data_IF_327229459718
#
_entry.id   IF_327229459718
#
_cell.length_a   1.000
_cell.length_b   1.000
_cell.length_c   1.000
_cell.angle_alpha   90.00
_cell.angle_beta   90.00
_cell.angle_gamma   90.00
#
_symmetry.space_group_name_H-M   'P 1'
#
loop_
_entity.id
_entity.type
_entity.pdbx_description
1 polymer ?
#
# COMPACT_ATOMS: atom_id res chain seq x y z
N UNK A 1 9.38 15.94 5.00
CA UNK A 1 9.76 14.74 4.55
C UNK A 1 8.53 14.35 3.63
N UNK A 2 9.19 13.75 2.25
CA UNK A 2 8.01 13.24 1.51
C UNK A 2 8.27 11.65 1.71
N UNK A 3 7.41 11.18 2.67
CA UNK A 3 8.19 9.99 2.77
C UNK A 3 7.26 8.58 1.50
N UNK A 4 6.17 8.71 0.75
CA UNK A 4 6.28 8.50 -0.90
C UNK A 4 7.50 8.25 -1.22
N UNK A 5 8.11 9.46 -1.88
CA UNK A 5 9.09 9.61 -2.71
C UNK A 5 10.37 9.06 -2.45
N UNK A 6 10.70 8.78 -0.49
CA UNK A 6 11.28 7.79 -0.41
C UNK A 6 11.12 6.60 -0.72
N UNK A 7 9.85 5.68 -0.15
CA UNK A 7 9.37 4.59 -0.47
C UNK A 7 9.63 4.01 -1.89
N UNK A 8 9.43 4.48 -2.92
CA UNK A 8 9.92 5.03 -4.12
C UNK A 8 10.99 4.91 -4.38
N UNK A 9 11.79 5.36 -3.59
CA UNK A 9 13.13 5.73 -3.89
C UNK A 9 14.13 4.19 -3.51
N UNK A 10 13.58 3.74 -2.54
CA UNK A 10 13.86 2.54 -2.12
C UNK A 10 13.76 1.61 -2.90
N UNK A 11 12.53 1.17 -3.30
CA UNK A 11 11.83 0.08 -4.29
C UNK A 11 12.87 0.23 -5.51
N UNK A 12 12.99 1.47 -5.78
CA UNK A 12 14.06 2.09 -7.35
C UNK A 12 15.49 0.95 -7.09
N UNK A 13 16.36 1.65 -6.03
CA UNK A 13 17.59 1.10 -5.77
C UNK A 13 17.43 -0.54 -5.58
N UNK A 14 16.32 -1.43 -5.04
CA UNK A 14 16.38 -2.46 -4.96
C UNK A 14 16.10 -3.50 -6.19
N UNK A 15 15.26 -2.94 -7.05
CA UNK A 15 15.22 -3.48 -8.69
C UNK A 15 16.09 -3.54 -9.62
N UNK A 16 17.14 -2.26 -8.66
CA UNK A 16 18.60 -2.01 -9.70
C UNK A 16 19.46 -2.81 -9.06
N UNK A 17 19.41 -3.95 -8.07
CA UNK A 17 20.46 -4.49 -7.58
C UNK A 17 21.67 -3.16 -6.24
N UNK A 18 20.59 -2.28 -5.93
CA UNK A 18 21.94 -1.24 -5.43
C UNK A 18 21.29 -0.69 -4.40
N UNK A 19 20.52 -1.60 -3.26
CA UNK A 19 19.94 -1.46 -1.95
C UNK A 19 20.79 -2.37 -1.47
N UNK A 20 21.41 -3.63 -1.18
CA UNK A 20 22.05 -4.41 -1.04
C UNK A 20 23.24 -4.83 -1.22
N UNK A 21 24.53 -4.83 -0.33
CA UNK A 21 25.80 -5.67 -1.35
C UNK A 21 25.32 -6.85 -1.95
N UNK A 22 25.81 -7.16 -2.97
CA UNK A 22 25.89 -8.32 -3.43
C UNK A 22 26.85 -9.32 -3.38
N UNK A 23 26.88 -10.75 -3.45
CA UNK A 23 27.44 -11.39 -2.62
C UNK A 23 28.35 -12.87 -4.36
N UNK A 24 29.29 -12.59 -4.27
CA UNK A 24 29.63 -13.31 -4.87
C UNK A 24 29.62 -14.99 -4.78
N UNK A 25 29.20 -15.51 -3.66
CA UNK A 25 29.47 -17.38 -3.41
C UNK A 25 27.53 -16.98 -3.48
N UNK A 26 26.62 -16.43 -4.07
CA UNK A 26 25.75 -16.25 -4.25
C UNK A 26 25.17 -17.39 -5.37
N UNK A 27 23.91 -18.21 -5.40
CA UNK A 27 24.09 -18.73 -6.53
C UNK A 27 22.91 -18.24 -7.40
N UNK A 28 23.90 -18.41 -8.92
CA UNK A 28 23.35 -17.19 -9.81
C UNK A 28 22.09 -17.76 -10.22
N UNK A 29 21.27 -16.47 -10.14
CA UNK A 29 19.44 -16.31 -10.93
C UNK A 29 19.14 -17.52 -11.63
N UNK A 30 19.95 -17.50 -12.54
CA UNK A 30 19.87 -18.18 -14.29
C UNK A 30 19.37 -20.01 -13.48
N UNK A 31 20.37 -20.30 -12.68
CA UNK A 31 20.51 -21.67 -11.72
C UNK A 31 18.95 -21.86 -11.23
N UNK A 32 18.24 -20.64 -10.35
CA UNK A 32 17.13 -21.13 -9.73
C UNK A 32 16.17 -20.91 -10.63
N UNK A 33 16.51 -19.90 -12.08
CA UNK A 33 15.31 -20.12 -13.41
C UNK A 33 15.28 -21.49 -13.98
N UNK A 34 16.16 -22.27 -14.16
CA UNK A 34 16.32 -23.78 -14.73
C UNK A 34 15.49 -24.61 -13.67
N UNK A 35 15.65 -24.20 -12.43
CA UNK A 35 14.99 -25.47 -11.34
C UNK A 35 13.27 -24.79 -11.37
N UNK A 36 13.37 -23.76 -11.84
CA UNK A 36 11.50 -22.79 -11.36
C UNK A 36 11.39 -23.94 -13.28
N UNK A 37 11.70 -23.58 -14.24
CA UNK A 37 11.45 -24.66 -15.24
C UNK A 37 11.63 -26.02 -15.40
N UNK A 38 12.11 -26.37 -15.03
CA UNK A 38 12.33 -27.85 -14.85
C UNK A 38 10.93 -28.57 -14.07
N UNK A 39 10.80 -28.01 -12.26
CA UNK A 39 9.70 -27.95 -11.80
C UNK A 39 8.25 -27.82 -12.36
N UNK A 40 8.03 -26.74 -13.13
CA UNK A 40 6.94 -25.97 -14.01
C UNK A 40 6.65 -27.49 -15.33
N UNK A 41 7.44 -27.58 -15.62
CA UNK A 41 7.60 -29.02 -16.51
C UNK A 41 7.07 -30.23 -15.88
N UNK A 42 7.17 -30.69 -14.95
CA UNK A 42 6.97 -31.80 -14.15
C UNK A 42 5.69 -31.71 -13.54
N UNK A 43 5.06 -30.63 -13.25
CA UNK A 43 3.85 -30.10 -13.21
C UNK A 43 2.55 -30.47 -14.11
N UNK A 44 3.31 -29.61 -15.33
CA UNK A 44 2.23 -29.74 -16.39
C UNK A 44 2.22 -31.19 -17.01
N UNK A 45 3.68 -31.97 -17.06
CA UNK A 45 2.99 -33.45 -17.08
C UNK A 45 2.65 -34.47 -16.24
N UNK A 46 2.35 -34.23 -15.08
CA UNK A 46 1.73 -34.54 -14.01
C UNK A 46 0.23 -33.70 -14.09
N UNK A 47 -0.20 -32.99 -15.33
CA UNK A 47 -1.83 -32.56 -14.96
C UNK A 47 -1.74 -31.52 -14.04
N UNK A 48 -1.01 -30.87 -13.20
CA UNK A 48 -1.32 -30.31 -12.00
C UNK A 48 -1.71 -28.81 -12.28
N UNK A 49 -1.02 -28.62 -13.77
CA UNK A 49 -0.81 -26.79 -14.04
C UNK A 49 -1.02 -26.85 -15.69
N UNK A 50 -1.68 -26.23 -16.16
CA UNK A 50 -1.93 -25.97 -17.58
C UNK A 50 -0.79 -24.88 -18.41
N UNK A 51 -0.07 -25.37 -19.22
CA UNK A 51 0.64 -24.96 -20.17
C UNK A 51 0.53 -23.53 -20.48
N UNK A 52 1.21 -22.64 -20.00
CA UNK A 52 0.93 -21.10 -20.71
C UNK A 52 0.93 -21.56 -22.24
N UNK A 53 0.09 -20.50 -22.55
CA UNK A 53 0.23 -20.19 -23.92
C UNK A 53 1.96 -19.18 -24.15
N UNK A 54 2.50 -20.07 -25.38
CA UNK A 54 4.60 -19.29 -25.35
C UNK A 54 3.78 -17.34 -25.52
N UNK A 55 4.29 -17.04 -25.08
CA UNK A 55 4.11 -15.00 -25.57
C UNK A 55 4.96 -15.30 -26.82
N UNK A 56 4.51 -14.83 -28.19
CA UNK A 56 5.93 -14.54 -29.08
C UNK A 56 6.51 -13.24 -28.09
N UNK A 57 7.86 -13.85 -28.23
CA UNK A 57 8.98 -12.93 -27.50
C UNK A 57 8.48 -11.53 -28.36
N UNK A 58 8.26 -10.71 -27.51
CA UNK A 58 8.37 -9.20 -27.74
C UNK A 58 9.88 -8.99 -28.24
N UNK A 59 10.16 -8.53 -29.71
CA UNK A 59 11.87 -8.09 -29.77
C UNK A 59 11.58 -6.29 -29.80
N UNK A 60 10.90 -5.97 -28.71
CA UNK A 60 11.14 -4.41 -27.61
C UNK A 60 11.50 -5.33 -26.30
N UNK A 61 12.46 -4.87 -26.42
CA UNK A 61 13.12 -5.60 -24.97
C UNK A 61 13.45 -4.44 -23.99
N UNK A 62 12.68 -3.60 -23.53
CA UNK A 62 13.00 -2.48 -22.57
C UNK A 62 14.21 -2.45 -22.85
N UNK A 63 14.47 -1.28 -23.11
CA UNK A 63 16.02 -0.78 -22.74
C UNK A 63 16.84 -1.01 -21.75
N UNK A 64 16.82 -2.33 -21.25
CA UNK A 64 17.98 -2.46 -19.88
C UNK A 64 19.49 -2.08 -20.36
N UNK A 65 19.85 -0.27 -21.18
CA UNK A 65 21.04 -0.24 -20.92
C UNK A 65 21.97 -0.66 -20.45
N UNK A 66 21.53 -0.95 -19.16
CA UNK A 66 22.65 -0.89 -17.75
C UNK A 66 23.03 -2.47 -17.50
N UNK A 67 24.11 -2.84 -17.63
CA UNK A 67 24.82 -4.05 -17.61
C UNK A 67 23.75 -4.84 -16.25
N UNK A 68 23.51 -5.86 -16.35
CA UNK A 68 22.72 -6.70 -15.34
C UNK A 68 24.22 -6.56 -14.23
N UNK A 69 23.36 -6.74 -12.74
CA UNK A 69 24.09 -6.73 -11.48
C UNK A 69 24.41 -8.10 -11.77
N UNK A 70 26.00 -8.72 -10.96
CA UNK A 70 26.43 -10.23 -11.37
C UNK A 70 25.79 -10.96 -10.74
N UNK A 71 25.57 -11.57 -11.51
CA UNK A 71 24.62 -13.37 -10.88
C UNK A 71 22.76 -13.14 -11.31
N UNK A 72 22.56 -11.93 -11.71
CA UNK A 72 21.18 -11.58 -12.01
C UNK A 72 21.06 -12.20 -13.59
N UNK A 73 19.60 -12.53 -13.44
CA UNK A 73 19.08 -13.36 -14.91
C UNK A 73 17.92 -11.95 -15.37
N UNK A 74 17.49 -11.93 -16.67
CA UNK A 74 16.42 -11.35 -17.30
C UNK A 74 15.18 -12.73 -17.80
N UNK A 75 14.13 -12.17 -17.22
CA UNK A 75 12.97 -13.33 -17.62
C UNK A 75 11.38 -12.74 -17.51
N UNK A 76 10.78 -13.37 -17.62
CA UNK A 76 9.38 -12.94 -16.90
C UNK A 76 8.18 -13.50 -16.37
N UNK A 77 7.55 -12.75 -16.16
CA UNK A 77 5.88 -13.27 -15.25
C UNK A 77 5.90 -14.62 -15.63
N UNK A 78 5.63 -14.41 -16.92
CA UNK A 78 4.70 -16.29 -17.53
C UNK A 78 5.92 -17.47 -17.00
N UNK A 79 7.29 -16.87 -17.40
CA UNK A 79 8.61 -17.61 -17.13
C UNK A 79 8.43 -18.15 -15.53
N UNK A 80 8.26 -17.40 -15.07
CA UNK A 80 8.65 -17.55 -13.21
C UNK A 80 7.33 -18.20 -12.72
N UNK A 81 6.03 -17.47 -12.70
CA UNK A 81 5.06 -18.16 -12.37
C UNK A 81 4.08 -18.63 -12.84
N UNK A 82 3.16 -19.00 -11.97
CA UNK A 82 2.24 -19.66 -11.99
C UNK A 82 0.84 -19.34 -11.93
N UNK A 83 0.09 -19.31 -13.21
CA UNK A 83 -1.21 -18.77 -13.50
C UNK A 83 -2.24 -19.35 -13.04
N UNK A 84 -3.38 -19.01 -11.98
CA UNK A 84 -4.28 -19.95 -11.14
C UNK A 84 -5.95 -18.92 -11.73
N UNK A 85 -5.55 -18.30 -12.95
CA UNK A 85 -6.78 -17.68 -13.32
C UNK A 85 -7.75 -18.30 -13.97
N UNK A 86 -8.07 -19.80 -14.04
CA UNK A 86 -8.74 -20.36 -14.78
C UNK A 86 -9.65 -21.13 -13.17
N UNK A 87 -9.04 -20.83 -12.24
CA UNK A 87 -9.89 -21.46 -10.48
C UNK A 87 -10.88 -19.81 -10.25
N UNK A 88 -10.89 -19.01 -10.92
CA UNK A 88 -11.65 -18.04 -10.51
C UNK A 88 -13.18 -18.08 -10.86
N UNK A 89 -13.92 -17.52 -10.08
CA UNK A 89 -15.40 -17.25 -9.93
C UNK A 89 -15.99 -16.12 -9.92
N UNK A 90 -16.49 -16.05 -10.96
CA UNK A 90 -17.46 -14.04 -10.30
C UNK A 90 -18.78 -14.52 -9.57
N UNK A 91 -18.88 -13.73 -8.95
CA UNK A 91 -20.07 -13.68 -7.95
C UNK A 91 -20.75 -12.86 -8.21
N UNK A 92 -22.57 -12.56 -8.49
CA UNK A 92 -23.08 -11.49 -8.80
C UNK A 92 -23.25 -10.55 -7.12
N UNK A 93 -23.51 -9.10 -7.44
CA UNK A 93 -24.06 -8.37 -6.21
C UNK A 93 -24.93 -8.95 -5.86
N UNK A 94 -26.27 -9.40 -6.63
CA UNK A 94 -27.62 -9.99 -6.05
C UNK A 94 -27.61 -10.73 -5.87
N UNK A 95 -26.41 -11.81 -5.88
CA UNK A 95 -26.09 -13.38 -5.60
C UNK A 95 -25.47 -13.25 -3.77
N UNK A 96 -24.43 -12.62 -3.89
CA UNK A 96 -23.62 -12.10 -2.67
C UNK A 96 -24.44 -11.32 -1.76
N UNK A 97 -25.62 -10.54 -2.04
CA UNK A 97 -26.18 -9.46 -1.16
C UNK A 97 -27.36 -10.58 -0.35
N UNK A 98 -28.29 -11.78 -0.76
CA UNK A 98 -28.69 -12.68 -0.69
C UNK A 98 -28.16 -13.82 0.75
N UNK A 99 -26.46 -13.36 0.28
CA UNK A 99 -26.07 -14.65 1.32
C UNK A 99 -26.09 -14.20 2.52
N UNK A 100 -26.02 -15.08 4.00
CA UNK A 100 -26.48 -14.95 5.16
C UNK A 100 -24.98 -15.00 6.14
N UNK A 101 -24.48 -15.78 5.97
CA UNK A 101 -23.02 -16.22 6.49
C UNK A 101 -21.80 -15.88 5.50
N UNK A 102 -21.78 -14.40 5.62
CA UNK A 102 -20.23 -13.95 4.97
C UNK A 102 -19.18 -13.46 5.61
N UNK A 103 -18.53 -14.46 5.85
CA UNK A 103 -17.16 -14.52 6.23
C UNK A 103 -15.84 -14.43 5.52
N UNK A 104 -16.11 -15.04 4.53
CA UNK A 104 -14.59 -15.06 3.87
C UNK A 104 -14.39 -13.95 3.13
N UNK A 105 -13.26 -13.57 2.49
CA UNK A 105 -12.79 -11.94 1.77
C UNK A 105 -13.64 -12.40 0.84
N UNK A 106 -13.98 -11.55 -0.55
CA UNK A 106 -14.53 -11.63 -1.43
C UNK A 106 -13.18 -10.42 -2.56
N UNK A 107 -12.55 -11.00 -3.24
CA UNK A 107 -11.39 -9.93 -3.65
C UNK A 107 -11.73 -9.69 -5.22
N UNK A 108 -11.19 -8.23 -5.31
CA UNK A 108 -11.22 -7.71 -6.82
C UNK A 108 -9.96 -7.54 -7.31
N UNK A 109 -10.02 -6.21 -8.09
CA UNK A 109 -8.86 -5.80 -8.61
C UNK A 109 -7.89 -4.65 -7.75
N UNK A 110 -8.39 -4.30 -6.62
CA UNK A 110 -7.90 -3.67 -5.56
C UNK A 110 -7.62 -4.14 -4.40
N UNK A 111 -8.14 -4.95 -3.99
CA UNK A 111 -7.88 -6.07 -2.62
C UNK A 111 -10.01 -6.19 -2.38
N UNK A 112 -10.20 -6.40 -1.42
CA UNK A 112 -11.13 -7.08 -0.75
C UNK A 112 -12.33 -5.84 -1.28
N UNK A 113 -13.75 -6.34 -1.75
CA UNK A 113 -14.64 -5.54 -2.22
C UNK A 113 -15.55 -5.84 -1.29
N UNK A 114 -15.83 -7.24 -0.93
CA UNK A 114 -17.12 -7.86 -0.05
C UNK A 114 -16.96 -9.07 0.68
N UNK A 115 -17.70 -9.55 1.37
CA UNK A 115 -17.06 -10.95 1.82
C UNK A 115 -18.20 -11.76 0.90
N UNK A 116 -18.40 -13.30 1.30
CA UNK A 116 -19.12 -14.48 0.96
C UNK A 116 -18.89 -15.81 1.62
N UNK A 117 -20.10 -16.34 1.39
CA UNK A 117 -20.25 -17.79 2.32
C UNK A 117 -19.58 -18.46 2.22
N UNK A 118 -18.76 -18.63 1.23
CA UNK A 118 -17.80 -20.22 0.83
C UNK A 118 -16.69 -19.58 0.07
N UNK A 119 -15.75 -20.01 -0.18
CA UNK A 119 -14.19 -19.89 -0.71
C UNK A 119 -13.55 -20.67 -1.53
N UNK A 120 -12.67 -20.40 -2.41
CA UNK A 120 -12.10 -20.87 -3.49
C UNK A 120 -10.95 -21.19 -3.43
N UNK A 121 -9.86 -20.44 -2.43
CA UNK A 121 -8.56 -20.75 -2.12
C UNK A 121 -8.15 -20.62 -0.96
N UNK A 122 -7.32 -21.87 -0.23
CA UNK A 122 -7.13 -21.99 1.31
C UNK A 122 -5.71 -21.79 1.48
N UNK A 123 -5.13 -20.72 0.76
CA UNK A 123 -3.77 -20.56 0.51
C UNK A 123 -3.31 -19.06 0.77
N UNK A 124 -1.81 -19.13 0.76
CA UNK A 124 -1.30 -17.46 0.21
C UNK A 124 -0.75 -17.39 -1.15
N UNK A 125 -1.73 -16.70 -1.76
CA UNK A 125 -1.13 -16.37 -3.83
C UNK A 125 -0.95 -14.69 -3.71
N UNK A 126 -0.28 -14.44 -4.67
CA UNK A 126 -0.10 -13.07 -5.25
C UNK A 126 -1.39 -12.30 -6.10
N UNK A 127 -2.21 -11.46 -5.84
CA UNK A 127 -2.77 -10.91 -6.53
C UNK A 127 -2.57 -9.76 -7.28
N UNK A 128 -2.72 -9.98 -8.37
CA UNK A 128 -2.45 -8.66 -9.85
C UNK A 128 -3.90 -8.00 -10.09
N UNK A 129 -3.90 -6.44 -10.02
CA UNK A 129 -5.11 -6.29 -10.99
C UNK A 129 -5.46 -6.74 -12.23
N UNK A 130 -6.39 -7.13 -12.75
CA UNK A 130 -6.45 -6.99 -14.20
C UNK A 130 -7.34 -5.81 -14.68
N UNK A 131 -8.02 -5.23 -13.94
CA UNK A 131 -8.87 -3.88 -14.76
C UNK A 131 -8.85 -2.91 -13.78
N UNK A 132 -9.72 -1.69 -14.20
CA UNK A 132 -9.80 -0.78 -13.29
C UNK A 132 -8.88 0.50 -13.46
N UNK A 133 -9.37 1.69 -12.75
CA UNK A 133 -8.53 2.61 -12.70
C UNK A 133 -7.34 2.89 -11.94
N UNK A 134 -7.43 1.71 -10.99
CA UNK A 134 -6.26 1.55 -10.05
C UNK A 134 -4.76 1.26 -10.81
N UNK A 135 -5.08 0.70 -11.82
CA UNK A 135 -3.78 0.01 -12.57
C UNK A 135 -2.88 1.34 -12.93
N UNK A 136 -3.42 2.09 -13.36
CA UNK A 136 -2.53 3.65 -13.85
C UNK A 136 -2.68 4.12 -12.31
N UNK A 137 -3.51 5.02 -12.01
CA UNK A 137 -3.51 5.47 -10.68
C UNK A 137 -2.61 5.30 -9.89
N UNK A 138 -2.71 4.14 -9.21
CA UNK A 138 -2.07 3.40 -8.50
C UNK A 138 -2.34 3.50 -7.22
N UNK A 139 -3.41 4.26 -7.06
CA UNK A 139 -3.67 4.53 -5.21
C UNK A 139 -3.68 3.52 -4.08
N UNK A 140 -3.93 2.18 -4.67
CA UNK A 140 -3.44 1.29 -3.96
C UNK A 140 -2.55 0.47 -4.74
N UNK A 141 -1.95 -0.50 -4.07
CA UNK A 141 -0.63 -0.90 -4.68
C UNK A 141 -1.66 -2.23 -5.76
N UNK A 142 -0.73 -2.17 -6.84
CA UNK A 142 -1.35 -3.41 -8.19
C UNK A 142 -1.68 -4.75 -7.67
N UNK A 143 0.17 -5.41 -6.86
CA UNK A 143 0.27 -6.23 -6.48
C UNK A 143 -0.12 -6.41 -5.33
N UNK A 144 -0.57 -7.62 -4.62
CA UNK A 144 -1.38 -7.95 -2.97
C UNK A 144 -1.40 -9.06 -3.15
N UNK A 145 -1.30 -9.52 -1.59
CA UNK A 145 -1.33 -11.21 -0.97
C UNK A 145 -2.93 -11.06 -0.54
N UNK A 146 -3.45 -12.17 -1.27
CA UNK A 146 -4.72 -12.82 -0.13
C UNK A 146 -4.30 -13.86 0.67
N UNK A 147 -4.65 -14.45 1.79
CA UNK A 147 -4.31 -15.26 2.61
C UNK A 147 -5.41 -15.94 3.42
N UNK A 148 -5.09 -17.44 3.88
CA UNK A 148 -6.14 -18.05 4.03
C UNK A 148 -7.42 -18.62 3.73
N UNK A 149 -8.46 -18.72 4.38
CA UNK A 149 -9.71 -18.81 3.15
C UNK A 149 -10.26 -17.59 2.83
N UNK A 150 -10.56 -17.75 0.99
CA UNK A 150 -11.08 -16.57 0.53
C UNK A 150 -11.55 -16.78 -1.10
N UNK A 151 -12.19 -16.13 -1.33
CA UNK A 151 -12.82 -15.91 -2.86
C UNK A 151 -12.13 -15.16 -3.84
N UNK A 152 -11.99 -15.24 -5.03
CA UNK A 152 -11.47 -14.15 -5.99
C UNK A 152 -12.29 -14.26 -7.21
N UNK A 153 -12.81 -12.65 -7.88
CA UNK A 153 -13.69 -12.85 -9.09
C UNK A 153 -12.16 -12.56 -10.08
N UNK A 154 -12.83 -12.42 -11.63
CA UNK A 154 -12.07 -12.24 -12.57
C UNK A 154 -11.49 -10.59 -12.94
N UNK A 155 -11.66 -9.85 -11.73
CA UNK A 155 -10.71 -8.79 -11.98
C UNK A 155 -9.54 -8.45 -11.49
N UNK A 156 -8.75 -9.76 -10.57
CA UNK A 156 -7.54 -10.05 -10.54
C UNK A 156 -7.08 -10.91 -11.08
N UNK A 157 -5.97 -11.21 -11.49
CA UNK A 157 -5.06 -12.33 -11.91
C UNK A 157 -4.50 -13.08 -10.36
N UNK A 158 -4.69 -14.54 -10.56
CA UNK A 158 -4.20 -15.37 -9.24
C UNK A 158 -3.13 -15.86 -9.78
N UNK A 159 -2.10 -15.61 -9.25
CA UNK A 159 -0.49 -16.20 -9.15
C UNK A 159 0.16 -17.19 -8.17
N UNK A 160 0.22 -18.07 -8.39
CA UNK A 160 1.54 -19.04 -7.51
C UNK A 160 2.63 -18.99 -8.05
N UNK A 161 3.29 -19.58 -7.23
CA UNK A 161 5.31 -19.97 -7.64
C UNK A 161 5.51 -21.47 -6.72
N UNK A 162 6.18 -21.73 -7.90
CA UNK A 162 7.44 -22.74 -7.26
C UNK A 162 7.72 -22.88 -5.77
N UNK A 163 8.37 -21.83 -5.76
CA UNK A 163 9.06 -21.18 -4.23
C UNK A 163 7.91 -19.84 -3.91
N UNK A 164 7.20 -20.05 -2.82
CA UNK A 164 6.44 -18.91 -2.20
C UNK A 164 7.16 -17.64 -2.07
N UNK A 165 8.19 -17.47 -1.88
CA UNK A 165 9.08 -16.58 -1.26
C UNK A 165 9.34 -15.71 -2.36
N UNK A 166 9.58 -16.04 -3.64
CA UNK A 166 9.77 -15.50 -5.31
C UNK A 166 8.25 -14.53 -4.97
N UNK A 167 7.20 -14.72 -4.88
CA UNK A 167 5.96 -14.03 -5.10
C UNK A 167 5.94 -12.89 -4.21
N UNK A 168 7.33 -12.44 -2.74
CA UNK A 168 7.40 -11.30 -2.60
C UNK A 168 8.28 -10.33 -3.03
N UNK A 169 8.84 -11.00 -3.71
CA UNK A 169 9.68 -9.81 -4.62
C UNK A 169 9.35 -9.59 -5.99
N UNK A 170 8.23 -10.41 -6.63
CA UNK A 170 7.51 -10.46 -7.73
C UNK A 170 6.57 -9.11 -7.20
N UNK A 171 6.01 -8.97 -6.32
CA UNK A 171 4.74 -7.57 -5.54
C UNK A 171 5.52 -7.06 -5.41
N UNK A 172 6.85 -6.73 -4.95
CA UNK A 172 7.74 -5.44 -4.95
C UNK A 172 7.96 -4.92 -6.03
N UNK A 173 8.37 -5.62 -7.57
CA UNK A 173 8.65 -5.27 -8.76
C UNK A 173 7.22 -4.80 -9.41
N UNK A 174 6.27 -5.70 -9.55
CA UNK A 174 5.23 -4.95 -9.98
C UNK A 174 4.64 -3.55 -8.96
N UNK A 175 5.02 -3.58 -7.86
CA UNK A 175 4.40 -2.18 -7.36
C UNK A 175 5.43 -1.11 -7.92
N UNK A 176 6.63 -1.24 -7.64
CA UNK A 176 7.63 -0.39 -7.91
C UNK A 176 7.65 0.38 -9.52
N UNK A 177 7.38 -0.76 -10.65
CA UNK A 177 7.68 -0.45 -11.82
C UNK A 177 6.25 0.31 -12.27
N UNK A 178 6.08 0.90 -13.48
CA UNK A 178 4.77 1.71 -14.14
C UNK A 178 4.50 0.25 -15.24
N UNK A 179 2.93 -0.19 -15.09
CA UNK A 179 2.42 -1.05 -15.97
C UNK A 179 1.92 -0.26 -17.37
N UNK A 180 2.45 0.73 -17.42
CA UNK A 180 1.23 1.41 -19.04
C UNK A 180 1.41 0.95 -20.09
N UNK A 181 2.76 0.73 -20.84
CA UNK A 181 3.52 0.11 -21.71
C UNK A 181 2.60 -1.36 -21.73
N UNK A 182 2.38 -2.26 -20.53
CA UNK A 182 1.03 -3.40 -20.38
C UNK A 182 -0.36 -3.38 -20.68
N UNK A 183 -0.69 -2.27 -20.76
CA UNK A 183 -1.95 -1.88 -20.44
C UNK A 183 -2.63 -1.57 -21.18
N UNK A 184 -4.11 -1.84 -21.78
CA UNK A 184 -4.55 -1.80 -22.82
C UNK A 184 -5.96 -1.23 -22.66
N UNK A 185 -6.79 -0.36 -23.35
CA UNK A 185 -8.36 0.42 -23.23
C UNK A 185 -7.75 1.61 -22.23
N UNK A 186 -8.23 2.69 -22.78
CA UNK A 186 -8.57 4.09 -22.21
C UNK A 186 -9.16 4.34 -21.36
N UNK A 187 -10.43 3.34 -21.49
CA UNK A 187 -11.54 4.11 -20.80
C UNK A 187 -11.89 2.98 -20.04
N UNK A 188 -11.16 2.12 -20.17
CA UNK A 188 -11.78 1.17 -19.30
C UNK A 188 -9.81 0.12 -19.41
N UNK A 189 -8.95 0.48 -18.05
CA UNK A 189 -7.61 -0.32 -18.08
C UNK A 189 -7.92 -1.32 -18.14
N UNK A 190 -7.01 -2.16 -18.57
CA UNK A 190 -7.11 -3.77 -18.74
C UNK A 190 -5.66 -4.25 -18.93
N UNK A 191 -5.16 -5.02 -17.73
CA UNK A 191 -4.05 -5.70 -18.10
C UNK A 191 -4.44 -7.19 -18.47
N UNK A 192 -4.26 -7.60 -19.54
CA UNK A 192 -4.48 -9.31 -20.16
C UNK A 192 -3.83 -10.12 -19.69
N UNK A 193 -3.66 -11.13 -19.68
CA UNK A 193 -3.17 -12.17 -19.17
C UNK A 193 -1.77 -12.58 -20.08
N UNK A 194 -1.98 -12.31 -21.34
CA UNK A 194 -0.89 -12.51 -21.82
C UNK A 194 0.14 -11.41 -21.96
N UNK A 195 -0.46 -10.10 -21.62
CA UNK A 195 0.44 -9.08 -21.26
C UNK A 195 1.04 -8.64 -19.76
N UNK A 196 0.36 -9.38 -18.88
CA UNK A 196 0.66 -9.96 -17.58
C UNK A 196 2.28 -11.04 -17.70
N UNK A 197 2.17 -11.76 -18.60
CA UNK A 197 3.35 -12.81 -18.91
C UNK A 197 4.25 -12.14 -19.83
N UNK A 198 4.30 -11.14 -20.21
CA UNK A 198 5.75 -10.60 -20.91
C UNK A 198 5.82 -9.36 -19.74
N UNK A 199 5.70 -9.50 -18.71
CA UNK A 199 6.50 -8.41 -17.82
C UNK A 199 7.69 -8.20 -17.46
N UNK A 200 8.68 -8.19 -17.84
CA UNK A 200 10.03 -8.39 -17.62
C UNK A 200 10.50 -8.14 -16.12
N UNK A 201 11.35 -9.38 -15.77
CA UNK A 201 11.97 -9.38 -14.23
C UNK A 201 13.53 -9.53 -14.30
N UNK A 202 13.78 -8.64 -13.85
CA UNK A 202 14.88 -8.83 -13.76
C UNK A 202 15.58 -9.73 -12.33
N UNK A 203 15.68 -10.75 -12.52
CA UNK A 203 16.11 -11.58 -11.27
C UNK A 203 17.15 -11.89 -10.16
N UNK A 204 17.02 -11.32 -9.17
CA UNK A 204 18.52 -11.58 -8.53
C UNK A 204 18.78 -12.95 -7.86
N UNK A 205 20.12 -13.45 -7.31
CA UNK A 205 19.93 -14.58 -6.70
C UNK A 205 18.75 -15.23 -5.67
N UNK A 206 18.84 -16.03 -5.26
CA UNK A 206 17.42 -16.26 -4.52
C UNK A 206 17.64 -15.81 -2.86
N UNK A 207 19.26 -15.74 -2.53
CA UNK A 207 19.56 -15.37 -1.43
C UNK A 207 19.57 -13.65 -1.40
N UNK A 208 20.01 -13.05 -2.31
CA UNK A 208 19.74 -11.39 -2.29
C UNK A 208 18.41 -11.50 -2.53
N UNK A 209 17.39 -11.77 -3.08
CA UNK A 209 16.22 -11.51 -2.92
C UNK A 209 15.68 -11.42 -1.79
N UNK A 210 16.17 -12.20 -0.72
CA UNK A 210 15.47 -12.54 1.01
C UNK A 210 16.32 -11.32 1.34
N UNK A 211 17.95 -10.78 1.60
CA UNK A 211 18.11 -9.77 1.61
C UNK A 211 17.73 -8.41 0.92
N UNK A 212 17.21 -8.26 -0.08
CA UNK A 212 16.87 -7.35 -0.52
C UNK A 212 15.24 -6.94 0.26
N UNK A 213 14.24 -8.09 0.38
CA UNK A 213 13.21 -8.43 1.04
C UNK A 213 12.96 -7.85 2.53
N UNK A 214 14.13 -8.29 2.95
CA UNK A 214 14.07 -7.66 4.37
C UNK A 214 14.71 -5.96 4.99
N UNK A 215 15.70 -6.03 3.75
CA UNK A 215 15.86 -4.30 3.86
C UNK A 215 14.76 -3.66 3.48
N UNK A 216 14.10 -3.76 2.47
CA UNK A 216 12.76 -3.05 2.77
C UNK A 216 12.07 -3.13 3.57
N UNK A 217 11.40 -3.95 4.00
CA UNK A 217 10.55 -4.02 5.04
C UNK A 217 11.47 -3.52 6.20
N UNK A 218 12.84 -3.54 6.74
CA UNK A 218 13.17 -2.46 7.78
C UNK A 218 12.83 -1.23 7.34
N UNK A 219 13.54 -0.46 6.24
CA UNK A 219 13.17 1.01 5.65
C UNK A 219 11.65 1.54 5.80
N UNK A 220 10.66 0.28 5.43
CA UNK A 220 9.22 0.83 5.42
C UNK A 220 9.18 0.91 6.88
N UNK A 221 8.73 -0.11 7.64
CA UNK A 221 8.69 -0.09 9.37
C UNK A 221 9.08 1.51 9.74
N UNK A 222 10.73 1.43 9.73
CA UNK A 222 11.36 2.95 10.07
C UNK A 222 10.33 4.14 9.51
N UNK A 223 9.85 4.11 8.53
CA UNK A 223 9.31 4.94 7.61
C UNK A 223 7.67 5.15 8.52
N UNK A 224 7.33 4.28 8.65
CA UNK A 224 5.69 3.95 9.16
C UNK A 224 6.02 4.51 10.74
N UNK A 225 7.13 4.16 11.22
CA UNK A 225 7.20 4.83 12.59
C UNK A 225 7.86 6.76 12.58
N UNK A 226 8.06 7.02 11.57
CA UNK A 226 8.05 8.68 11.38
C UNK A 226 6.75 8.83 11.07
N UNK A 227 6.11 8.24 10.60
CA UNK A 227 4.47 8.81 9.51
C UNK A 227 3.81 8.77 11.10
N UNK A 228 3.92 7.88 12.00
CA UNK A 228 3.42 7.80 13.38
C UNK A 228 3.42 8.87 14.47
N UNK A 229 4.48 9.26 14.29
CA UNK A 229 4.91 10.09 15.36
C UNK A 229 5.30 11.25 14.88
N UNK A 230 4.95 12.11 13.93
CA UNK A 230 4.49 13.08 12.69
C UNK A 230 3.38 13.40 13.27
N UNK A 231 1.75 12.49 12.97
CA UNK A 231 0.64 12.49 13.34
C UNK A 231 0.36 12.28 14.91
N UNK A 232 1.36 11.71 15.78
CA UNK A 232 1.02 12.03 17.20
C UNK A 232 1.64 13.61 17.54
N UNK A 233 2.73 13.86 17.45
CA UNK A 233 2.86 15.59 16.95
C UNK A 233 2.43 16.40 16.90
N UNK A 234 1.58 16.14 15.49
CA UNK A 234 0.38 16.98 15.24
C UNK A 234 -0.30 17.01 16.22
N UNK A 235 -1.34 16.09 16.67
CA UNK A 235 -2.22 16.25 17.90
C UNK A 235 -1.97 16.32 19.06
N UNK A 236 -0.69 16.71 19.48
CA UNK A 236 -0.16 17.28 20.70
C UNK A 236 -0.58 18.78 20.74
N UNK A 237 -0.03 18.50 19.09
CA UNK A 237 0.26 20.15 18.95
C UNK A 237 -1.42 20.93 19.23
N UNK A 238 -2.11 20.10 18.92
CA UNK A 238 -3.40 20.74 18.50
C UNK A 238 -3.92 20.65 19.83
N UNK A 239 -3.73 19.82 21.05
CA UNK A 239 -4.38 19.36 21.76
C UNK A 239 -3.81 21.17 22.97
N UNK A 240 -2.22 21.01 22.97
CA UNK A 240 -1.61 22.21 23.33
C UNK A 240 -1.77 23.61 23.25
N UNK A 241 -2.35 24.01 22.12
CA UNK A 241 -3.06 24.98 21.35
C UNK A 241 -4.71 25.27 22.09
N UNK A 242 -5.51 24.09 22.32
CA UNK A 242 -6.75 24.00 22.85
C UNK A 242 -6.79 24.61 24.47
N UNK A 243 -5.60 23.40 25.15
CA UNK A 243 -5.46 24.01 26.75
C UNK A 243 -4.85 24.73 26.82
N UNK A 244 -4.09 25.93 26.00
CA UNK A 244 -3.27 27.44 25.90
C UNK A 244 -4.44 28.26 26.20
N UNK A 245 -5.41 28.27 24.92
CA UNK A 245 -6.99 29.03 24.46
C UNK A 245 -7.93 29.12 25.98
N UNK A 246 -8.03 27.73 26.44
CA UNK A 246 -8.82 27.25 27.44
C UNK A 246 -8.36 28.10 28.43
N UNK A 247 -7.38 27.69 28.98
CA UNK A 247 -6.45 28.84 30.38
C UNK A 247 -6.57 30.71 29.77
N UNK A 248 -6.06 30.88 28.47
CA UNK A 248 -6.55 32.00 28.34
C UNK A 248 -8.18 32.51 28.86
N UNK A 249 -8.80 31.80 28.21
CA UNK A 249 -10.44 32.75 28.37
C UNK A 249 -10.65 32.25 29.90
N UNK A 250 -10.17 31.38 30.50
CA UNK A 250 -10.77 31.43 32.13
C UNK A 250 -10.00 32.16 32.90
N UNK A 251 -8.83 32.99 32.41
CA UNK A 251 -7.99 33.88 33.71
C UNK A 251 -6.79 33.44 34.00
N UNK A 252 -6.41 31.69 33.52
CA UNK A 252 -5.65 31.16 34.33
C UNK A 252 -4.09 31.02 33.43
N UNK A 253 -3.96 31.37 32.34
CA UNK A 253 -3.23 31.76 31.68
C UNK A 253 -1.80 32.28 32.01
N UNK A 254 -2.18 33.37 32.94
CA UNK A 254 -1.28 34.36 33.42
C UNK A 254 -2.01 34.87 35.06
N UNK A 255 -0.92 34.70 35.82
CA UNK A 255 -1.19 35.46 37.43
C UNK A 255 -2.23 36.48 36.73
N UNK A 256 -2.78 37.18 38.25
CA UNK A 256 -3.78 38.06 37.86
C UNK A 256 -3.50 39.23 38.64
N UNK A 257 -2.98 40.53 38.63
CA UNK A 257 -2.30 41.37 38.71
C UNK A 257 -4.41 42.08 39.68
N UNK A 258 -3.88 42.32 41.06
CA UNK A 258 -4.60 42.93 42.04
C UNK A 258 -4.90 44.83 41.17
N UNK A 259 -4.02 44.93 40.92
CA UNK A 259 -3.96 46.11 40.61
C UNK A 259 -4.21 46.55 39.33
N UNK A 260 -4.45 45.68 38.59
CA UNK A 260 -5.06 45.94 37.23
C UNK A 260 -6.44 46.41 37.11
N UNK A 261 -6.32 47.48 36.24
CA UNK A 261 -7.89 47.94 36.05
C UNK A 261 -9.35 46.92 35.44
N UNK A 262 -10.14 47.18 36.75
CA UNK A 262 -11.11 46.15 36.20
C UNK A 262 -11.64 46.30 34.86
N UNK A 263 -12.10 45.33 34.08
CA UNK A 263 -12.76 45.42 32.61
C UNK A 263 -13.84 46.19 32.63
N UNK A 264 -14.98 46.27 33.82
CA UNK A 264 -15.99 46.82 33.80
C UNK A 264 -15.99 48.68 33.44
N UNK A 265 -14.75 49.00 34.19
CA UNK A 265 -14.24 50.74 33.86
C UNK A 265 -13.75 50.63 32.80
N UNK A 266 -13.21 50.28 31.72
CA UNK A 266 -12.60 50.16 30.51
C UNK A 266 -13.63 50.44 29.45
N UNK A 267 -14.81 49.58 29.96
CA UNK A 267 -16.18 49.15 28.92
C UNK A 267 -17.29 50.35 29.34
N UNK A 268 -17.29 51.16 30.59
CA UNK A 268 -18.10 52.11 30.91
C UNK A 268 -17.34 53.45 30.27
N UNK A 269 -15.83 53.29 30.04
CA UNK A 269 -15.36 54.23 29.64
C UNK A 269 -15.07 54.49 27.83
N UNK A 270 -15.81 53.79 27.32
CA UNK A 270 -16.55 53.05 25.51
C UNK A 270 -17.32 53.39 25.42
N UNK A 271 -18.23 52.67 26.30
CA UNK A 271 -19.65 53.47 26.40
C UNK A 271 -19.86 53.34 27.59
N UNK A 272 -20.82 54.97 27.96
CA UNK A 272 -21.01 55.04 28.95
C UNK A 272 -22.44 54.25 30.05
N UNK A 273 -23.12 54.01 29.13
CA UNK A 273 -24.13 53.30 29.49
C UNK A 273 -24.13 51.84 29.21
N UNK A 274 -22.93 50.85 29.17
CA UNK A 274 -22.58 49.93 29.32
C UNK A 274 -23.31 49.18 30.72
N UNK A 275 -23.79 47.97 31.18
CA UNK A 275 -24.47 47.38 32.11
C UNK A 275 -23.79 46.22 31.91
N UNK A 276 -23.32 45.29 32.92
CA UNK A 276 -22.59 44.06 32.51
C UNK A 276 -23.98 42.63 32.35
N UNK A 277 -23.70 42.19 31.36
CA UNK A 277 -24.78 41.14 30.76
C UNK A 277 -24.32 39.92 31.88
N UNK A 278 -25.40 39.09 32.63
CA UNK A 278 -25.68 37.86 32.97
C UNK A 278 -26.16 37.12 31.77
N UNK A 279 -25.16 36.44 31.16
CA UNK A 279 -26.05 35.40 30.00
C UNK A 279 -26.44 34.29 30.60
N UNK A 280 -26.58 34.05 31.80
CA UNK A 280 -26.74 32.53 32.63
C UNK A 280 -25.98 31.72 32.64
N UNK A 281 -24.95 31.85 32.45
CA UNK A 281 -23.14 30.98 32.29
C UNK A 281 -22.78 31.13 34.14
N UNK A 282 -23.46 29.46 34.34
CA UNK A 282 -22.66 29.53 35.72
C UNK A 282 -21.58 29.32 36.01
N UNK A 283 -20.83 30.06 35.40
CA UNK A 283 -19.29 30.04 35.64
C UNK A 283 -18.53 31.20 35.94
N UNK A 284 -18.32 31.39 37.17
CA UNK A 284 -17.23 32.11 38.35
C UNK A 284 -16.46 32.86 37.24
N UNK A 285 -16.55 34.39 36.30
CA UNK A 285 -15.73 34.74 36.17
C UNK A 285 -14.08 35.52 36.95
N UNK A 286 -12.94 35.36 36.77
CA UNK A 286 -11.97 36.01 36.91
C UNK A 286 -11.91 37.43 37.74
N UNK A 287 -11.97 37.55 38.89
CA UNK A 287 -11.64 38.48 39.71
C UNK A 287 -10.92 39.99 37.89
N UNK A 288 -12.08 40.72 38.12
CA UNK A 288 -11.52 42.18 37.73
C UNK A 288 -12.04 41.90 35.70
N UNK A 289 -12.69 40.92 35.37
CA UNK A 289 -13.08 40.31 34.12
C UNK A 289 -14.84 40.79 34.16
N UNK A 290 -15.21 41.40 33.30
CA UNK A 290 -17.17 41.25 32.55
C UNK A 290 -17.29 40.81 31.56
N UNK A 291 -18.07 39.84 31.51
CA UNK A 291 -19.09 39.66 30.39
C UNK A 291 -19.90 41.16 29.16
N UNK A 292 -19.23 41.23 28.36
CA UNK A 292 -19.63 42.16 27.27
C UNK A 292 -20.68 41.45 25.90
N UNK A 293 -21.33 42.25 25.40
CA UNK A 293 -22.28 41.81 23.84
C UNK A 293 -21.40 42.14 23.00
#
# INVERSE_FOLDING_TARGET
MDTKALRQKILDLAIHGKLVPQDPNDEPASVLLERIKAEKERLIKEGKIKRSKKSAKSSDTPHYENVLPDGWCLTDIGELLINRDGERKPVSSVIRSKQTSKIYDYYGAAGVIDKVDSYLFDERLLLIGEDGANLLSRSKNNAFFAEGRYWVNNHAHVLDATDKNLLDFIAIVINSMKLDDYITGSAQPKLSQDNLNKIPIVLPPLAEQQRIIAEIKKWFTLIDQIEQDKADLQTTIELTKSKILDLAIHGKLIPQDPNDEPAIELLKRINPDFTPCDNGHSRKLPQGWAYCQ
#
